data_IF_397429061297
#
_entry.id   IF_397429061297
#
_cell.length_a   1.000
_cell.length_b   1.000
_cell.length_c   1.000
_cell.angle_alpha   90.00
_cell.angle_beta   90.00
_cell.angle_gamma   90.00
#
_symmetry.space_group_name_H-M   'P 1'
#
loop_
_entity.id
_entity.type
_entity.pdbx_description
1 polymer ?
#
# COMPACT_ATOMS: atom_id res chain seq x y z
N UNK A 1 -2.37 -7.64 13.39
CA UNK A 1 -2.94 -6.98 14.20
C UNK A 1 -1.93 -5.57 14.17
N UNK A 2 -2.87 -4.67 13.53
CA UNK A 2 -2.46 -3.25 13.43
C UNK A 2 -3.16 -2.43 14.12
N UNK A 3 -2.39 -1.68 15.74
CA UNK A 3 -3.08 -1.19 16.45
C UNK A 3 -3.31 0.32 16.06
N UNK A 4 -4.44 0.33 15.23
CA UNK A 4 -4.80 1.38 14.45
C UNK A 4 -6.28 1.52 14.08
N UNK A 5 -7.14 2.61 13.95
CA UNK A 5 -8.70 2.07 13.03
C UNK A 5 -8.33 2.13 11.73
N UNK A 6 -9.58 1.04 11.68
CA UNK A 6 -9.55 0.30 10.20
C UNK A 6 -9.51 1.24 9.18
N UNK A 7 -9.97 2.98 9.09
CA UNK A 7 -10.06 3.52 8.39
C UNK A 7 -8.58 4.25 8.13
N UNK A 8 -7.85 4.48 9.21
CA UNK A 8 -6.52 5.12 8.95
C UNK A 8 -5.60 4.11 8.62
N UNK A 9 -5.53 2.74 8.60
CA UNK A 9 -5.04 1.89 8.34
C UNK A 9 -5.09 1.63 6.66
N UNK A 10 -6.54 1.65 6.20
CA UNK A 10 -6.93 1.99 5.01
C UNK A 10 -6.34 3.13 4.25
N UNK A 11 -6.33 4.20 4.80
CA UNK A 11 -5.83 5.02 4.31
C UNK A 11 -4.36 5.43 3.95
N UNK A 12 -3.77 4.93 4.93
CA UNK A 12 -2.06 4.47 4.99
C UNK A 12 -1.85 3.51 4.02
N UNK A 13 -2.30 2.39 3.92
CA UNK A 13 -2.48 1.62 2.81
C UNK A 13 -2.92 2.12 1.38
N UNK A 14 -3.24 3.54 1.19
CA UNK A 14 -3.42 3.91 -0.08
C UNK A 14 -2.64 5.12 -0.17
N UNK A 15 -1.86 5.26 0.34
CA UNK A 15 -0.69 6.67 0.23
C UNK A 15 0.69 5.91 0.09
N UNK A 16 1.17 6.39 -1.06
CA UNK A 16 2.24 6.24 -2.40
C UNK A 16 3.67 6.55 -1.66
N UNK A 17 3.60 7.33 -0.74
CA UNK A 17 4.47 7.97 0.14
C UNK A 17 5.00 7.02 1.37
N UNK A 18 3.59 6.16 2.24
CA UNK A 18 4.34 5.45 3.11
C UNK A 18 4.29 4.13 2.70
N UNK A 19 3.55 3.86 1.17
CA UNK A 19 3.70 2.55 0.79
C UNK A 19 5.62 2.53 0.22
N UNK A 20 5.67 3.59 -0.78
CA UNK A 20 7.52 3.44 -1.19
C UNK A 20 8.73 3.32 -0.22
N UNK A 21 8.49 4.08 1.23
CA UNK A 21 8.95 3.79 2.25
C UNK A 21 9.06 2.36 2.64
N UNK A 22 7.61 1.76 2.97
CA UNK A 22 7.68 0.48 3.61
C UNK A 22 8.28 -0.81 2.72
N UNK A 23 7.87 -0.63 1.38
CA UNK A 23 8.33 -1.58 0.62
C UNK A 23 10.08 -2.35 0.70
N UNK A 24 10.24 -3.01 1.30
CA UNK A 24 11.97 -3.58 0.83
C UNK A 24 12.69 -3.04 -0.03
N UNK A 25 13.61 -2.45 -0.52
CA UNK A 25 13.92 -2.08 -1.91
C UNK A 25 13.77 -0.93 -2.44
N UNK A 26 11.96 -0.62 -2.31
CA UNK A 26 11.68 -0.07 -3.39
C UNK A 26 12.38 1.25 -3.34
N UNK A 27 12.68 1.67 -5.21
CA UNK A 27 13.36 2.98 -5.67
C UNK A 27 12.27 3.67 -5.98
N UNK A 28 11.72 3.19 -7.23
CA UNK A 28 10.13 3.76 -7.29
C UNK A 28 9.17 3.43 -7.25
N UNK A 29 8.24 4.15 -6.95
CA UNK A 29 6.28 3.79 -6.68
C UNK A 29 5.80 5.43 -7.07
N UNK A 30 5.13 4.86 -8.07
CA UNK A 30 4.32 6.23 -9.24
C UNK A 30 3.09 5.47 -8.99
N UNK A 31 2.22 6.41 -8.96
CA UNK A 31 0.73 6.76 -8.69
C UNK A 31 0.57 7.17 -10.26
N UNK A 32 -0.25 5.75 -11.15
CA UNK A 32 -0.81 6.30 -12.70
C UNK A 32 -1.49 6.92 -12.79
N UNK A 33 -3.13 6.30 -12.12
CA UNK A 33 -4.06 6.88 -11.91
C UNK A 33 -4.60 6.21 -10.86
N UNK A 34 -6.11 6.11 -10.31
CA UNK A 34 -6.50 6.00 -9.18
C UNK A 34 -6.59 4.49 -8.48
N UNK A 35 -6.05 3.36 -9.53
CA UNK A 35 -6.25 1.99 -9.47
C UNK A 35 -4.54 1.32 -9.97
N UNK A 36 -4.06 2.40 -10.45
CA UNK A 36 -2.44 1.91 -11.58
C UNK A 36 -1.55 2.49 -11.09
N UNK A 37 -0.67 1.82 -10.79
CA UNK A 37 0.83 1.80 -10.13
C UNK A 37 2.00 1.30 -11.11
N UNK A 38 2.90 1.65 -10.99
CA UNK A 38 4.37 1.38 -11.48
C UNK A 38 5.13 1.42 -10.33
N UNK A 39 5.96 -0.01 -10.14
CA UNK A 39 6.55 0.10 -8.95
C UNK A 39 8.43 -0.19 -9.69
N UNK A 40 9.21 -0.14 -8.66
CA UNK A 40 10.95 -0.44 -9.43
C UNK A 40 11.29 -0.95 -8.04
N UNK A 41 12.00 -2.01 -7.54
CA UNK A 41 12.63 -2.30 -6.37
C UNK A 41 13.59 -3.17 -6.43
N UNK A 42 14.73 -2.99 -5.86
CA UNK A 42 15.74 -3.60 -6.06
C UNK A 42 15.86 -5.03 -4.66
N UNK A 43 16.27 -6.28 -4.86
CA UNK A 43 15.80 -6.95 -3.80
C UNK A 43 17.51 -7.87 -4.08
N UNK A 44 17.68 -8.96 -2.77
CA UNK A 44 18.26 -9.93 -3.35
C UNK A 44 17.55 -11.37 -2.64
N UNK A 45 17.91 -12.55 -3.47
CA UNK A 45 17.01 -13.17 -3.95
C UNK A 45 17.90 -14.46 -4.13
N UNK A 46 18.00 -15.17 -3.48
CA UNK A 46 19.21 -16.15 -3.39
C UNK A 46 20.48 -15.45 -3.63
N UNK A 47 21.19 -16.32 -4.64
CA UNK A 47 22.02 -15.78 -5.43
C UNK A 47 22.13 -14.60 -6.43
N UNK A 48 20.84 -14.22 -6.18
CA UNK A 48 20.41 -12.63 -7.31
C UNK A 48 20.26 -11.89 -6.45
N UNK A 49 20.86 -10.60 -7.22
CA UNK A 49 20.73 -9.09 -6.78
C UNK A 49 19.64 -8.70 -7.98
N UNK A 50 18.25 -8.47 -7.90
CA UNK A 50 17.42 -8.49 -8.98
C UNK A 50 16.74 -6.80 -8.85
N UNK A 51 16.62 -6.62 -9.78
CA UNK A 51 15.77 -5.48 -9.76
C UNK A 51 14.81 -5.74 -10.34
N UNK A 52 13.53 -5.42 -9.92
CA UNK A 52 12.27 -5.73 -10.73
C UNK A 52 11.57 -4.50 -11.12
N UNK A 53 10.94 -4.27 -12.17
CA UNK A 53 10.13 -3.32 -12.55
C UNK A 53 8.58 -4.12 -13.00
N UNK A 54 8.05 -3.31 -12.20
CA UNK A 54 6.23 -4.00 -12.47
C UNK A 54 5.31 -3.00 -12.39
N UNK A 55 3.87 -3.13 -12.93
CA UNK A 55 2.73 -2.85 -12.60
C UNK A 55 1.92 -3.33 -11.87
N UNK A 56 0.81 -2.66 -11.59
CA UNK A 56 0.02 -3.03 -10.60
C UNK A 56 -1.51 -2.61 -10.65
N UNK A 57 -2.32 -3.22 -10.63
CA UNK A 57 -3.90 -2.52 -10.25
C UNK A 57 -4.74 -3.19 -9.08
N UNK A 58 -4.96 -2.45 -9.44
CA UNK A 58 -5.99 -2.63 -8.20
C UNK A 58 -7.67 -2.56 -8.44
N UNK A 59 -8.33 -3.82 -7.82
CA UNK A 59 -9.73 -4.25 -8.72
C UNK A 59 -10.79 -4.57 -6.54
N UNK A 60 -11.80 -4.64 -7.56
CA UNK A 60 -13.11 -5.09 -6.55
C UNK A 60 -12.57 -4.20 -5.17
N UNK A 61 -12.49 -2.99 -5.54
CA UNK A 61 -12.82 -1.95 -4.12
C UNK A 61 -13.66 -1.74 -3.57
N UNK A 62 -13.83 -1.89 -2.15
CA UNK A 62 -14.80 -1.77 -0.99
C UNK A 62 -14.37 -1.28 0.26
N UNK A 63 -13.96 0.30 -0.04
CA UNK A 63 -13.48 1.01 1.20
C UNK A 63 -14.56 0.84 2.24
N UNK A 64 -13.93 0.82 3.89
CA UNK A 64 -12.24 0.57 4.37
C UNK A 64 -12.09 -1.04 4.07
N UNK A 65 -13.36 -2.26 3.95
CA UNK A 65 -13.17 -3.38 3.76
C UNK A 65 -12.03 -3.70 3.62
N UNK A 66 -11.95 -3.81 1.86
CA UNK A 66 -11.39 -5.60 0.93
C UNK A 66 -10.88 -4.77 0.06
N UNK A 67 -10.17 -4.91 -0.91
CA UNK A 67 -9.78 -5.13 -2.63
C UNK A 67 -8.97 -6.23 -3.01
N UNK A 68 -8.69 -6.33 -4.58
CA UNK A 68 -7.92 -7.21 -4.79
C UNK A 68 -6.82 -6.19 -5.70
N UNK A 69 -6.15 -7.55 -5.97
CA UNK A 69 -4.55 -6.50 -6.56
C UNK A 69 -4.30 -7.43 -7.70
N UNK A 70 -3.84 -6.64 -8.50
CA UNK A 70 -3.17 -7.97 -9.69
C UNK A 70 -1.80 -7.28 -9.94
N UNK A 71 -1.03 -7.94 -10.65
CA UNK A 71 0.25 -6.83 -11.36
C UNK A 71 1.01 -7.92 -11.59
N UNK A 72 2.09 -7.64 -12.78
CA UNK A 72 3.32 -8.16 -13.04
C UNK A 72 4.77 -7.50 -12.78
N UNK A 73 5.90 -8.06 -13.15
CA UNK A 73 7.11 -7.75 -13.08
C UNK A 73 8.58 -8.57 -13.35
N UNK A 74 9.11 -7.71 -14.11
CA UNK A 74 10.35 -8.11 -14.92
C UNK A 74 11.75 -8.14 -14.46
N UNK A 75 12.32 -8.16 -14.85
CA UNK A 75 13.91 -8.62 -14.36
C UNK A 75 14.96 -9.20 -15.20
N UNK A 76 15.97 -8.89 -15.29
CA UNK A 76 17.12 -9.63 -16.55
C UNK A 76 17.48 -11.10 -15.71
N UNK A 77 16.88 -11.87 -14.36
CA UNK A 77 16.99 -12.96 -14.35
C UNK A 77 15.46 -13.57 -13.94
N UNK A 78 14.46 -12.76 -14.52
CA UNK A 78 13.32 -13.88 -14.41
C UNK A 78 11.78 -12.89 -14.48
N UNK A 79 10.74 -13.24 -14.32
CA UNK A 79 9.76 -12.57 -14.42
C UNK A 79 8.69 -13.18 -13.17
N UNK A 80 7.99 -12.09 -12.39
CA UNK A 80 6.86 -12.71 -11.48
C UNK A 80 5.34 -11.84 -11.74
N UNK A 81 4.01 -12.94 -11.75
CA UNK A 81 2.72 -12.50 -12.11
C UNK A 81 1.95 -12.99 -10.87
N UNK A 82 0.70 -12.39 -10.61
CA UNK A 82 -0.45 -13.15 -9.80
C UNK A 82 -1.00 -12.06 -9.19
N UNK A 83 -1.82 -12.26 -8.01
CA UNK A 83 -3.24 -11.72 -7.62
C UNK A 83 -2.93 -11.97 -6.06
N UNK A 84 -3.51 -10.70 -5.25
CA UNK A 84 -3.89 -10.82 -4.04
C UNK A 84 -5.18 -10.16 -3.80
N UNK A 85 -5.46 -10.63 -2.71
CA UNK A 85 -6.90 -10.28 -2.13
C UNK A 85 -6.34 -9.82 -0.39
N UNK A 86 -6.78 -8.72 0.03
CA UNK A 86 -6.81 -8.02 1.08
C UNK A 86 -8.61 -7.84 1.70
N UNK A 87 -8.34 -7.87 3.16
CA UNK A 87 -9.57 -7.59 4.45
C UNK A 87 -8.95 -7.00 4.98
N UNK A 88 -9.73 -6.26 5.45
CA UNK A 88 -9.69 -5.31 6.83
C UNK A 88 -10.88 -5.49 7.75
N UNK A 89 -10.37 -5.99 8.73
CA UNK A 89 -11.37 -6.30 10.34
C UNK A 89 -11.07 -5.60 11.02
N UNK A 90 -12.56 -4.71 11.93
CA UNK A 90 -12.54 -3.82 12.68
C UNK A 90 -12.39 -4.90 14.38
N UNK A 91 -11.04 -4.85 15.39
CA UNK A 91 -11.36 -5.68 15.83
C UNK A 91 -11.27 -4.51 17.95
N UNK A 92 -12.45 -3.91 17.73
CA UNK A 92 -11.84 -2.43 19.37
C UNK A 92 -10.78 -2.05 19.25
N UNK A 93 -10.54 -0.94 17.88
CA UNK A 93 -9.73 0.28 17.63
C UNK A 93 -8.30 -0.61 17.31
N UNK A 94 -8.21 -1.73 17.16
CA UNK A 94 -7.49 -2.55 16.49
C UNK A 94 -7.55 -2.67 14.98
N UNK A 95 -6.79 -3.00 13.85
CA UNK A 95 -7.53 -3.35 12.29
C UNK A 95 -6.22 -4.47 12.39
N UNK A 96 -7.40 -5.75 11.88
CA UNK A 96 -6.76 -7.35 11.76
C UNK A 96 -6.81 -7.19 9.91
N UNK A 97 -5.36 -7.44 9.47
CA UNK A 97 -5.31 -7.67 8.16
C UNK A 97 -5.30 -8.47 7.66
N UNK A 98 -5.86 -9.25 6.59
CA UNK A 98 -6.04 -10.66 6.22
C UNK A 98 -5.64 -10.46 5.00
N UNK A 99 -4.93 -11.13 4.21
CA UNK A 99 -4.45 -11.41 2.92
C UNK A 99 -4.69 -12.98 2.61
N UNK A 100 -4.39 -12.86 1.44
CA UNK A 100 -4.54 -14.12 0.51
C UNK A 100 -3.48 -13.45 -0.87
N UNK A 101 -2.70 -14.91 -1.25
CA UNK A 101 -1.94 -14.42 -2.46
C UNK A 101 -1.63 -15.77 -3.42
N UNK A 102 -1.50 -15.56 -5.06
CA UNK A 102 -1.54 -16.34 -5.79
C UNK A 102 0.05 -15.66 -6.52
N UNK A 103 0.45 -16.81 -7.09
CA UNK A 103 1.65 -16.18 -7.60
C UNK A 103 2.16 -16.87 -8.67
N UNK A 104 3.13 -16.67 -9.46
CA UNK A 104 3.57 -17.24 -10.57
C UNK A 104 4.96 -16.61 -10.93
N UNK A 105 6.07 -16.95 -11.03
CA UNK A 105 7.26 -16.82 -11.27
C UNK A 105 8.18 -17.79 -11.74
N UNK A 106 9.17 -17.37 -13.05
CA UNK A 106 9.62 -17.86 -14.26
C UNK A 106 10.96 -17.46 -14.47
N UNK A 107 11.54 -18.08 -15.35
CA UNK A 107 13.18 -17.59 -15.40
C UNK A 107 13.98 -18.34 -14.59
N UNK A 108 15.20 -17.33 -14.31
CA UNK A 108 16.40 -18.03 -14.14
C UNK A 108 16.25 -18.31 -12.25
N UNK A 109 15.06 -17.37 -11.74
CA UNK A 109 15.34 -16.66 -11.04
C UNK A 109 14.02 -17.84 -9.78
N UNK A 110 12.88 -18.94 -10.76
CA UNK A 110 12.22 -20.34 -10.45
C UNK A 110 13.04 -20.89 -10.34
N UNK A 111 14.34 -21.13 -10.60
CA UNK A 111 15.52 -22.55 -10.51
C UNK A 111 15.85 -22.47 -9.29
N UNK A 112 15.91 -21.27 -8.51
CA UNK A 112 16.33 -21.72 -6.83
C UNK A 112 15.29 -22.69 -5.90
N UNK A 113 14.26 -22.32 -6.66
CA UNK A 113 13.05 -24.01 -6.24
C UNK A 113 12.53 -22.99 -5.23
N UNK A 114 11.26 -23.04 -5.14
CA UNK A 114 9.89 -23.03 -4.43
C UNK A 114 10.51 -22.78 -3.23
N UNK A 115 10.85 -23.87 -1.49
CA UNK A 115 10.91 -23.39 -0.52
C UNK A 115 12.14 -22.25 -0.49
N UNK A 116 13.09 -21.70 -1.46
CA UNK A 116 13.91 -20.75 -0.84
C UNK A 116 12.90 -19.18 -1.36
N UNK A 117 12.31 -19.75 -2.49
CA UNK A 117 11.39 -18.00 -2.71
C UNK A 117 10.12 -18.04 -1.63
N UNK A 118 9.30 -19.14 -1.36
CA UNK A 118 8.50 -18.95 -0.11
C UNK A 118 9.69 -18.21 1.46
N UNK A 119 10.52 -18.70 1.38
CA UNK A 119 11.27 -18.55 2.51
C UNK A 119 11.74 -16.74 2.44
N UNK A 120 11.76 -16.21 1.47
CA UNK A 120 12.13 -14.73 1.21
C UNK A 120 10.85 -14.14 1.37
N UNK A 121 10.38 -14.64 0.34
CA UNK A 121 8.71 -13.69 0.41
C UNK A 121 8.53 -13.18 1.89
N UNK A 122 8.59 -14.37 2.64
CA UNK A 122 7.91 -14.40 3.96
C UNK A 122 8.18 -13.31 4.62
N UNK A 123 10.23 -13.42 4.45
CA UNK A 123 10.70 -12.61 5.11
C UNK A 123 10.34 -11.17 4.89
N UNK A 124 10.45 -10.68 3.47
CA UNK A 124 9.71 -9.77 3.04
C UNK A 124 8.26 -8.80 3.46
N UNK A 125 7.55 -9.63 3.97
CA UNK A 125 6.18 -9.40 4.32
C UNK A 125 6.50 -9.19 5.35
N UNK A 126 7.35 -9.68 6.63
CA UNK A 126 7.40 -9.31 7.71
C UNK A 126 7.73 -7.88 7.61
N UNK A 127 9.17 -7.82 7.19
CA UNK A 127 10.13 -6.51 7.00
C UNK A 127 8.46 -5.16 5.95
N UNK A 128 7.95 -5.73 5.10
CA UNK A 128 6.86 -4.65 5.14
C UNK A 128 5.94 -4.56 5.94
N UNK A 129 5.43 -4.85 6.22
CA UNK A 129 4.46 -5.24 7.79
C UNK A 129 5.07 -4.17 8.86
N UNK A 130 6.38 -4.80 9.30
CA UNK A 130 6.89 -4.11 10.44
C UNK A 130 7.24 -2.44 10.41
N UNK A 131 7.71 -2.36 9.15
CA UNK A 131 8.16 -0.85 8.38
C UNK A 131 6.61 0.30 8.54
N UNK A 132 5.69 -1.01 8.12
CA UNK A 132 4.37 0.22 7.54
C UNK A 132 3.93 0.00 9.00
N UNK A 133 3.65 -0.74 9.66
CA UNK A 133 3.14 -0.19 11.57
C UNK A 133 4.15 1.02 11.80
N UNK A 134 5.20 0.85 11.86
CA UNK A 134 6.24 1.80 12.55
C UNK A 134 5.97 3.06 12.03
N UNK A 135 5.73 2.90 10.77
CA UNK A 135 5.75 4.33 9.75
C UNK A 135 3.96 5.31 10.46
N UNK A 136 3.06 4.27 10.09
CA UNK A 136 1.56 4.94 11.02
C UNK A 136 1.58 5.31 12.12
N UNK A 137 2.26 4.42 12.91
CA UNK A 137 2.38 4.63 14.04
C UNK A 137 3.06 6.05 14.91
N UNK A 138 3.51 6.27 13.43
CA UNK A 138 4.63 7.48 14.28
C UNK A 138 4.13 9.14 13.68
N UNK A 139 2.57 9.26 12.69
CA UNK A 139 1.82 10.16 12.24
C UNK A 139 1.58 10.59 13.36
N UNK A 140 2.05 12.12 13.73
CA UNK A 140 1.12 12.77 14.80
C UNK A 140 -0.48 12.83 14.64
N UNK A 141 -1.10 12.72 15.45
CA UNK A 141 -2.58 13.44 15.45
C UNK A 141 -2.30 14.55 15.51
N UNK A 142 -2.47 14.94 14.27
CA UNK A 142 -2.75 16.73 13.73
C UNK A 142 -4.56 16.85 14.33
N UNK A 143 -4.58 16.67 16.10
CA UNK A 143 -5.65 17.28 16.74
C UNK A 143 -5.64 18.85 16.38
N UNK A 144 -6.91 18.62 15.42
CA UNK A 144 -7.52 20.13 15.54
C UNK A 144 -7.70 21.00 16.94
N UNK A 145 -6.20 21.53 17.44
CA UNK A 145 -6.34 22.48 17.97
C UNK A 145 -6.83 23.94 17.84
N UNK A 146 -8.13 24.41 18.95
CA UNK A 146 -9.00 24.79 18.15
C UNK A 146 -8.08 26.35 18.22
N UNK A 147 -8.01 26.86 17.00
CA UNK A 147 -7.36 28.61 16.98
C UNK A 147 -8.81 29.47 18.04
N UNK A 148 -8.33 29.27 19.09
CA UNK A 148 -9.10 30.23 20.06
C UNK A 148 -8.40 32.16 19.72
N UNK A 149 -9.12 32.59 19.09
CA UNK A 149 -8.50 33.88 19.16
C UNK A 149 -10.10 34.71 18.43
N UNK A 150 -10.05 35.46 19.78
CA UNK A 150 -10.72 36.51 19.66
C UNK A 150 -11.96 37.21 18.84
N UNK A 151 -12.84 37.53 19.42
CA UNK A 151 -13.77 38.30 18.77
C UNK A 151 -13.04 39.48 18.35
N UNK A 152 -13.75 40.04 17.28
CA UNK A 152 -13.54 41.06 17.02
C UNK A 152 -15.00 41.43 15.56
N UNK A 153 -15.76 42.41 16.65
CA UNK A 153 -16.77 42.38 15.05
C UNK A 153 -16.29 43.34 14.20
N UNK A 154 -16.58 42.93 12.91
CA UNK A 154 -17.34 43.97 11.63
C UNK A 154 -18.81 43.52 10.60
N UNK A 155 -19.71 44.41 11.04
CA UNK A 155 -20.47 44.16 10.08
C UNK A 155 -20.90 43.78 8.89
N UNK A 156 -21.90 43.67 8.16
CA UNK A 156 -22.48 43.24 7.29
C UNK A 156 -21.84 43.61 5.70
N UNK A 157 -21.96 42.63 5.00
CA UNK A 157 -22.65 42.90 3.70
C UNK A 157 -22.95 41.34 2.81
N UNK A 158 -24.09 41.82 2.00
CA UNK A 158 -24.62 39.92 1.60
C UNK A 158 -23.92 39.81 -0.12
N UNK A 159 -22.94 38.72 0.75
CA UNK A 159 -23.46 38.00 -0.79
C UNK A 159 -23.56 36.57 -1.44
N UNK A 160 -24.39 36.20 -2.27
CA UNK A 160 -24.80 35.14 -2.80
C UNK A 160 -23.94 33.79 -2.95
N UNK A 161 -24.45 33.16 -1.46
CA UNK A 161 -24.66 31.60 -1.70
C UNK A 161 -24.51 30.57 -2.82
N UNK A 162 -23.59 30.54 -3.57
CA UNK A 162 -22.92 29.52 -4.77
C UNK A 162 -22.67 28.31 -4.01
N UNK A 163 -23.61 27.08 -3.96
CA UNK A 163 -23.12 26.03 -3.17
C UNK A 163 -22.20 25.02 -3.77
N UNK A 164 -20.73 25.33 -2.96
CA UNK A 164 -19.73 24.06 -3.57
C UNK A 164 -19.97 23.20 -3.43
N UNK A 165 -20.43 22.59 -4.68
CA UNK A 165 -20.34 20.70 -5.16
C UNK A 165 -19.45 20.03 -3.99
N UNK A 166 -19.36 19.43 -3.16
CA UNK A 166 -18.62 18.13 -2.66
C UNK A 166 -17.87 17.43 -3.41
N UNK A 167 -16.89 17.51 -3.68
CA UNK A 167 -16.16 16.95 -4.59
C UNK A 167 -15.49 15.86 -3.64
N UNK A 168 -16.12 14.43 -3.20
CA UNK A 168 -15.83 13.76 -2.79
C UNK A 168 -14.56 13.12 -3.70
N UNK A 169 -13.13 13.27 -2.56
CA UNK A 169 -12.19 13.24 -3.52
C UNK A 169 -11.89 11.32 -2.69
N UNK A 170 -12.19 10.52 -3.73
CA UNK A 170 -12.30 9.58 -3.58
C UNK A 170 -10.80 8.98 -3.57
N UNK A 171 -10.15 8.76 -2.51
CA UNK A 171 -8.50 8.50 -2.43
C UNK A 171 -8.51 7.09 -2.59
N UNK A 172 -8.05 6.44 -3.76
CA UNK A 172 -7.98 4.92 -4.52
C UNK A 172 -6.28 4.54 -3.99
N UNK A 173 -5.96 3.60 -3.09
CA UNK A 173 -5.89 2.01 -2.64
C UNK A 173 -4.50 1.59 -3.19
N UNK A 174 -3.23 1.84 -2.88
CA UNK A 174 -2.02 1.29 -2.85
C UNK A 174 -1.20 0.16 -2.38
N UNK A 175 -1.82 -1.22 -1.53
CA UNK A 175 -1.10 -1.17 -0.41
C UNK A 175 -0.51 -3.08 -0.56
N UNK A 176 -1.34 -3.53 -1.40
CA UNK A 176 -0.40 -4.86 -0.96
C UNK A 176 0.05 -4.84 -2.09
N UNK A 177 0.94 -4.27 -2.88
CA UNK A 177 1.71 -3.85 -3.65
C UNK A 177 3.34 -4.51 -3.41
N UNK A 178 3.69 -4.01 -2.35
CA UNK A 178 4.75 -4.77 -1.15
C UNK A 178 4.49 -6.25 -1.71
N UNK A 179 3.30 -6.68 -0.80
CA UNK A 179 3.19 -7.74 -0.42
C UNK A 179 3.38 -9.00 -1.80
N UNK A 180 2.79 -8.23 -3.30
CA UNK A 180 2.51 -8.99 -4.55
C UNK A 180 3.82 -8.88 -4.99
N UNK A 181 4.74 -7.48 -4.82
CA UNK A 181 6.24 -7.66 -5.48
C UNK A 181 6.90 -8.96 -4.75
N UNK A 182 6.73 -8.71 -3.02
CA UNK A 182 7.55 -9.46 -2.65
C UNK A 182 6.90 -11.03 -2.33
N UNK A 183 5.99 -11.22 -2.63
CA UNK A 183 5.37 -12.51 -3.12
C UNK A 183 5.39 -13.23 -4.30
N UNK A 184 4.88 -12.43 -5.49
CA UNK A 184 5.30 -12.44 -6.88
C UNK A 184 6.91 -12.25 -7.29
N UNK A 185 7.97 -12.43 -6.21
CA UNK A 185 9.57 -13.06 -6.16
C UNK A 185 9.33 -14.51 -6.11
N UNK A 186 8.88 -15.05 -5.05
CA UNK A 186 8.50 -15.77 -4.40
C UNK A 186 7.45 -17.20 -4.23
N UNK A 187 6.62 -17.38 -4.94
CA UNK A 187 5.73 -18.54 -5.13
C UNK A 187 5.80 -19.17 -6.22
#
# INVERSE_FOLDING_TARGET
>A
QINLKKQKVWDALNNPEILKQAIPGCEEFIKNSDTEFTAKATNKIGPFNATFTGDIELKELNPPNSYKISGSGNSPVGFASGEASVKLEDQDNVTKLIYEVEANVGGKIAQIGSRLIDMTAKKMADVFFGKFSELISKEPHLSKEAINVGEQNFNNQNINHKKPSQKILIYSSAILIAGILIYFIFT
#
